data_IF_661653998597
#
_entry.id   IF_661653998597
#
_cell.length_a   1.000
_cell.length_b   1.000
_cell.length_c   1.000
_cell.angle_alpha   90.00
_cell.angle_beta   90.00
_cell.angle_gamma   90.00
#
_symmetry.space_group_name_H-M   'P 1'
#
loop_
_entity.id
_entity.type
_entity.pdbx_description
1 polymer ?
#
# COMPACT_ATOMS: atom_id res chain seq x y z
N UNK A 1 -6.20 12.84 -26.61
CA UNK A 1 -5.56 11.96 -26.68
C UNK A 1 -4.32 12.65 -25.59
N UNK A 2 -4.04 13.85 -25.14
CA UNK A 2 -3.38 14.51 -24.58
C UNK A 2 -3.49 14.37 -23.06
N UNK A 3 -4.93 14.86 -22.71
CA UNK A 3 -5.31 14.81 -21.58
C UNK A 3 -5.08 13.66 -20.35
N UNK A 4 -4.92 12.74 -20.93
CA UNK A 4 -4.61 11.21 -20.42
C UNK A 4 -3.23 11.27 -19.71
N UNK A 5 -2.10 11.53 -20.47
CA UNK A 5 -1.03 12.01 -20.22
C UNK A 5 -1.01 13.10 -19.67
N UNK A 6 -1.37 14.05 -19.06
CA UNK A 6 -1.08 15.87 -18.29
C UNK A 6 -1.99 15.20 -17.14
N UNK A 7 -3.19 14.11 -17.38
CA UNK A 7 -3.31 13.38 -15.60
C UNK A 7 -2.19 12.46 -14.92
N UNK A 8 -1.71 11.61 -15.48
CA UNK A 8 -0.60 10.58 -15.15
C UNK A 8 0.76 11.99 -14.54
N UNK A 9 0.94 12.94 -15.19
CA UNK A 9 2.25 13.36 -15.09
C UNK A 9 2.14 14.47 -13.56
N UNK A 10 0.63 14.74 -13.44
CA UNK A 10 0.45 15.27 -12.06
C UNK A 10 0.06 14.42 -10.95
N UNK A 11 -0.59 13.39 -11.39
CA UNK A 11 -0.62 12.44 -10.13
C UNK A 11 1.16 11.69 -9.38
N UNK A 12 2.08 12.00 -10.72
CA UNK A 12 3.10 11.61 -9.69
C UNK A 12 4.24 12.28 -9.39
N UNK A 13 3.50 13.94 -9.57
CA UNK A 13 4.24 15.07 -8.80
C UNK A 13 4.00 15.20 -7.28
N UNK A 14 2.00 14.78 -7.16
CA UNK A 14 1.39 14.42 -5.87
C UNK A 14 1.93 13.34 -5.15
N UNK A 15 2.08 12.21 -6.03
CA UNK A 15 2.68 10.95 -4.94
C UNK A 15 4.05 10.99 -4.53
N UNK A 16 5.22 11.95 -5.49
CA UNK A 16 6.18 11.87 -4.83
C UNK A 16 6.36 13.17 -3.53
N UNK A 17 5.41 14.22 -3.78
CA UNK A 17 5.52 15.04 -2.64
C UNK A 17 4.65 14.86 -0.89
N UNK A 18 4.02 13.71 -1.41
CA UNK A 18 3.50 13.26 -0.29
C UNK A 18 4.16 12.39 0.73
N UNK A 19 4.33 13.13 1.80
CA UNK A 19 5.40 12.39 2.61
C UNK A 19 4.40 11.15 3.12
N UNK A 20 4.53 9.96 2.97
CA UNK A 20 3.79 8.93 3.57
C UNK A 20 4.07 9.15 5.12
N UNK A 21 3.43 8.83 6.00
CA UNK A 21 3.50 8.80 7.51
C UNK A 21 4.65 7.94 7.90
N UNK A 22 5.58 7.48 7.88
CA UNK A 22 6.17 6.87 8.45
C UNK A 22 5.75 6.38 9.29
N UNK A 23 4.62 5.52 9.64
CA UNK A 23 4.30 4.51 11.05
C UNK A 23 5.64 3.88 11.24
N UNK A 24 6.76 4.53 12.04
CA UNK A 24 7.98 4.24 11.79
C UNK A 24 7.57 3.28 13.96
N UNK A 25 8.24 2.13 13.58
CA UNK A 25 8.28 0.86 14.45
C UNK A 25 8.64 1.40 15.40
N UNK A 26 7.62 2.23 16.58
CA UNK A 26 7.81 1.88 18.06
C UNK A 26 7.78 0.30 17.94
N UNK A 27 8.45 -0.41 18.87
CA UNK A 27 8.54 -1.84 19.30
C UNK A 27 7.16 -2.01 20.26
N UNK A 28 5.81 -1.90 19.21
CA UNK A 28 4.88 -2.46 20.30
C UNK A 28 5.23 -3.55 20.57
N UNK A 29 4.80 -4.04 21.92
CA UNK A 29 4.79 -5.55 23.06
C UNK A 29 4.36 -6.31 21.99
N UNK A 30 4.43 -7.59 21.50
CA UNK A 30 3.52 -8.17 20.35
C UNK A 30 2.54 -8.63 20.49
N UNK A 31 2.09 -8.62 22.06
CA UNK A 31 0.89 -8.91 22.81
C UNK A 31 0.16 -7.38 22.60
N UNK A 32 -0.11 -6.36 22.02
CA UNK A 32 -0.55 -5.04 22.08
C UNK A 32 -1.10 -4.93 20.95
N UNK A 33 -2.30 -4.67 20.14
CA UNK A 33 -3.12 -4.10 19.22
C UNK A 33 -3.09 -2.93 19.21
N UNK A 34 -3.24 -2.30 17.86
CA UNK A 34 -3.09 -1.18 17.68
C UNK A 34 -4.69 -0.52 17.64
N UNK A 35 -4.81 -0.98 17.17
CA UNK A 35 -7.16 -0.58 17.07
C UNK A 35 -7.25 -0.01 18.80
N UNK A 36 -8.58 0.19 18.67
CA UNK A 36 -8.96 0.95 19.31
C UNK A 36 -9.96 0.11 20.42
N UNK A 37 -9.48 -1.19 20.49
CA UNK A 37 -10.29 -2.70 20.89
C UNK A 37 -8.81 -2.96 21.99
N UNK A 38 -7.96 -2.23 23.14
CA UNK A 38 -7.20 -2.85 23.84
C UNK A 38 -7.04 -4.00 24.24
N UNK A 39 -8.45 -4.54 24.89
CA UNK A 39 -8.67 -5.96 25.68
C UNK A 39 -8.72 -7.24 24.77
N UNK A 40 -8.81 -6.78 23.52
CA UNK A 40 -8.91 -8.11 22.31
C UNK A 40 -7.32 -8.54 22.02
N UNK A 41 -6.80 -9.97 22.29
CA UNK A 41 -5.87 -10.72 21.72
C UNK A 41 -5.88 -10.19 20.06
N UNK A 42 -4.25 -9.94 19.94
CA UNK A 42 -3.62 -9.10 18.15
C UNK A 42 -4.36 -10.89 17.30
N UNK A 43 -4.15 -10.43 16.57
CA UNK A 43 -4.74 -10.87 14.97
C UNK A 43 -3.32 -11.21 14.10
N UNK A 44 -3.61 -9.87 13.56
CA UNK A 44 -2.57 -9.64 12.29
C UNK A 44 -2.41 -7.56 11.80
N UNK A 45 -1.36 -7.58 11.43
CA UNK A 45 -1.17 -6.17 11.21
C UNK A 45 -1.29 -5.11 12.15
N UNK A 46 -1.11 -5.42 14.15
CA UNK A 46 -1.43 -4.69 14.82
C UNK A 46 -2.91 -4.68 15.38
N UNK A 47 -3.98 -5.47 14.16
CA UNK A 47 -5.82 -5.04 14.72
C UNK A 47 -5.81 -6.52 15.50
N UNK A 48 -6.81 -6.20 16.34
CA UNK A 48 -7.81 -7.51 16.58
C UNK A 48 -8.32 -8.09 15.21
N UNK A 49 -8.64 -9.24 15.35
CA UNK A 49 -10.13 -9.70 14.76
C UNK A 49 -10.81 -9.05 13.80
N UNK A 50 -11.82 -8.28 14.75
CA UNK A 50 -12.86 -8.00 13.75
C UNK A 50 -12.47 -6.52 13.21
N UNK A 51 -10.98 -5.45 13.50
CA UNK A 51 -10.99 -4.87 12.95
C UNK A 51 -9.70 -5.40 11.41
N UNK A 52 -9.59 -6.42 11.65
CA UNK A 52 -8.48 -7.02 10.14
C UNK A 52 -9.58 -7.55 9.21
N UNK A 53 -10.61 -7.81 9.52
CA UNK A 53 -11.82 -8.70 8.31
C UNK A 53 -12.18 -6.97 8.22
N UNK A 54 -12.60 -6.08 8.78
CA UNK A 54 -13.11 -4.29 8.27
C UNK A 54 -12.08 -4.49 7.45
N UNK A 55 -11.09 -4.15 8.11
CA UNK A 55 -9.83 -3.83 7.11
C UNK A 55 -9.51 -4.20 5.74
N UNK A 56 -9.56 -5.72 5.83
CA UNK A 56 -9.46 -6.33 4.48
C UNK A 56 -10.42 -5.87 3.85
N UNK A 57 -11.57 -6.24 4.22
CA UNK A 57 -13.00 -5.93 3.22
C UNK A 57 -13.13 -4.71 2.48
N UNK A 58 -12.42 -3.45 3.75
CA UNK A 58 -12.71 -2.15 3.03
C UNK A 58 -11.38 -1.47 1.94
N UNK A 59 -10.24 -2.36 2.53
CA UNK A 59 -8.94 -1.29 1.69
C UNK A 59 -8.49 -2.95 0.93
N UNK A 60 -9.16 -3.99 1.14
CA UNK A 60 -8.67 -5.34 -0.16
C UNK A 60 -7.40 -5.47 0.45
N UNK A 61 -6.77 -4.95 1.91
CA UNK A 61 -5.48 -5.26 2.58
C UNK A 61 -4.27 -4.86 1.81
N UNK A 62 -3.00 -5.06 2.15
CA UNK A 62 -1.76 -4.59 1.62
C UNK A 62 -1.77 -4.80 0.46
N UNK A 63 -2.09 -6.08 -0.25
CA UNK A 63 -1.63 -6.17 -1.70
C UNK A 63 -2.71 -5.37 -2.53
N UNK A 64 -3.47 -4.29 -2.34
CA UNK A 64 -4.18 -3.74 -3.32
C UNK A 64 -3.58 -2.81 -4.21
N UNK A 65 -1.85 -3.19 -4.23
CA UNK A 65 -1.21 -2.09 -5.32
C UNK A 65 -1.15 -2.82 -6.71
N UNK A 66 -2.23 -3.08 -7.21
CA UNK A 66 -2.18 -2.91 -8.60
C UNK A 66 -0.84 -2.52 -9.56
N UNK A 67 -0.39 -3.53 -9.87
CA UNK A 67 0.81 -2.83 -10.65
C UNK A 67 0.38 -2.16 -11.74
N UNK A 68 0.90 -0.26 -11.32
CA UNK A 68 0.46 0.49 -11.79
C UNK A 68 0.95 0.37 -13.64
N UNK A 69 0.08 1.25 -14.34
CA UNK A 69 0.33 0.80 -15.70
C UNK A 69 1.55 1.24 -15.80
N UNK A 70 2.91 2.16 -15.35
CA UNK A 70 4.01 2.71 -15.25
C UNK A 70 5.16 1.45 -15.04
N UNK A 71 4.56 0.81 -13.87
CA UNK A 71 5.46 -0.98 -13.57
C UNK A 71 5.31 -1.73 -14.18
N UNK A 72 3.98 -2.17 -15.26
CA UNK A 72 3.75 -2.80 -16.14
C UNK A 72 4.53 -2.09 -17.38
N UNK A 73 4.59 -1.44 -17.77
CA UNK A 73 5.55 -0.69 -18.88
C UNK A 73 6.64 -0.57 -18.90
N UNK A 74 7.49 -0.49 -17.34
CA UNK A 74 8.67 -0.84 -16.99
C UNK A 74 9.32 -2.27 -16.86
N UNK A 75 8.42 -3.14 -16.53
CA UNK A 75 8.69 -4.80 -16.14
C UNK A 75 8.56 -5.21 -18.05
N UNK A 76 7.95 -5.04 -18.61
CA UNK A 76 7.91 -5.24 -20.09
C UNK A 76 9.41 -4.95 -20.86
N UNK A 77 9.41 -3.43 -20.66
CA UNK A 77 10.82 -3.25 -21.08
C UNK A 77 12.12 -3.93 -20.30
N UNK A 78 11.75 -4.26 -19.25
CA UNK A 78 12.41 -5.23 -18.76
C UNK A 78 13.23 -6.21 -19.18
N UNK A 79 11.66 -6.96 -19.20
CA UNK A 79 11.69 -8.56 -19.59
C UNK A 79 12.20 -8.28 -21.71
N UNK A 80 11.72 -7.21 -22.41
CA UNK A 80 12.77 -7.19 -23.76
C UNK A 80 14.18 -7.34 -23.39
N UNK A 81 15.03 -6.08 -22.72
CA UNK A 81 15.97 -6.36 -22.43
C UNK A 81 17.05 -7.48 -22.15
N UNK A 82 16.19 -8.24 -21.08
CA UNK A 82 16.68 -9.80 -20.88
C UNK A 82 17.01 -10.88 -22.21
N UNK A 83 16.05 -10.25 -23.24
CA UNK A 83 15.53 -11.21 -24.31
C UNK A 83 16.47 -11.62 -25.22
N UNK A 84 17.44 -10.16 -25.23
CA UNK A 84 18.55 -9.92 -26.44
C UNK A 84 20.26 -10.45 -25.99
#
# INVERSE_FOLDING_TARGET
MEDFTEKERELRTSSLTRKQPNTGSKETSLDEVLCRHKERKPFAYGLCNECYEEFMKVSGGLDGGSDPPAFQRAEKERLAKLSI
#
